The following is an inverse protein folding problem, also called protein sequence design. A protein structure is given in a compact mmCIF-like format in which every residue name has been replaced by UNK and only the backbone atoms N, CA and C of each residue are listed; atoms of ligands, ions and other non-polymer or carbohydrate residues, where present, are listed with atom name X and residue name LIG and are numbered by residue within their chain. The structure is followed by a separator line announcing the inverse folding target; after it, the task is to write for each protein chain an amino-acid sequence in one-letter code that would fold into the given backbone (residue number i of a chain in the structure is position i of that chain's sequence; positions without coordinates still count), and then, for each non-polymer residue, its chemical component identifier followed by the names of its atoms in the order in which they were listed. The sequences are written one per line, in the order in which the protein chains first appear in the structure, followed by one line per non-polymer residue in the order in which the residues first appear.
data_IF_346998472565
#
_entry.id   IF_346998472565
#
_cell.length_a   1.000
_cell.length_b   1.000
_cell.length_c   1.000
_cell.angle_alpha   90.00
_cell.angle_beta   90.00
_cell.angle_gamma   90.00
#
_symmetry.space_group_name_H-M   'P 1'
#
loop_
_entity.id
_entity.type
_entity.pdbx_description
1 polymer ?
#
# COMPACT_ATOMS: atom_id res chain seq x y z
N UNK A 1 31.08 -20.46 -37.58
CA UNK A 1 30.84 -20.12 -36.21
C UNK A 1 32.01 -18.50 -36.28
N UNK A 2 31.11 -17.85 -35.97
CA UNK A 2 31.98 -16.53 -35.49
C UNK A 2 30.62 -16.00 -34.42
N UNK A 3 31.97 -16.15 -33.23
CA UNK A 3 31.72 -16.05 -31.82
C UNK A 3 30.64 -14.47 -31.36
N UNK A 4 29.81 -15.23 -30.61
CA UNK A 4 28.86 -14.22 -30.01
C UNK A 4 29.47 -14.29 -28.63
N UNK A 5 29.98 -13.11 -27.66
CA UNK A 5 30.21 -12.50 -26.98
C UNK A 5 31.15 -12.06 -26.06
N UNK A 6 30.37 -10.79 -25.88
CA UNK A 6 31.28 -9.64 -25.53
C UNK A 6 30.16 -8.53 -25.04
N UNK A 7 29.18 -8.75 -25.28
CA UNK A 7 28.20 -7.48 -25.03
C UNK A 7 27.09 -7.73 -23.59
N UNK A 8 27.34 -8.85 -22.96
CA UNK A 8 26.58 -9.44 -22.02
C UNK A 8 27.16 -9.30 -20.47
N UNK A 9 28.52 -8.64 -20.13
CA UNK A 9 28.93 -8.59 -19.05
C UNK A 9 28.78 -7.55 -18.70
N UNK A 10 28.45 -6.14 -19.14
CA UNK A 10 28.13 -4.82 -18.81
C UNK A 10 26.45 -5.08 -18.48
N UNK A 11 25.65 -5.14 -19.28
CA UNK A 11 24.28 -4.85 -18.53
C UNK A 11 24.10 -6.07 -17.60
N UNK A 12 24.74 -7.55 -17.26
CA UNK A 12 24.31 -7.50 -16.11
C UNK A 12 25.13 -6.89 -14.97
N UNK A 13 26.44 -6.58 -15.17
CA UNK A 13 26.75 -5.60 -13.99
C UNK A 13 26.06 -3.94 -13.46
N UNK A 14 25.38 -3.96 -14.87
CA UNK A 14 24.50 -2.76 -14.57
C UNK A 14 22.86 -3.03 -13.93
N UNK A 15 22.38 -4.32 -13.63
CA UNK A 15 20.99 -5.04 -12.84
C UNK A 15 22.12 -5.15 -11.88
N UNK A 16 23.20 -5.30 -11.41
CA UNK A 16 23.42 -5.38 -9.93
C UNK A 16 23.40 -4.17 -9.36
N UNK A 17 23.99 -3.29 -10.34
CA UNK A 17 24.04 -1.65 -9.77
C UNK A 17 23.21 -1.23 -9.39
N UNK A 18 21.80 -1.09 -10.07
CA UNK A 18 20.19 -0.92 -9.68
C UNK A 18 19.35 -1.86 -9.03
N UNK A 19 19.94 -2.76 -9.33
CA UNK A 19 19.01 -3.67 -7.68
C UNK A 19 18.47 -2.84 -6.96
N UNK A 20 17.28 -2.12 -6.73
CA UNK A 20 16.55 -1.63 -6.01
C UNK A 20 16.54 -2.53 -5.09
N UNK A 21 16.66 -2.60 -3.83
CA UNK A 21 16.84 -3.30 -2.35
C UNK A 21 15.51 -3.22 -2.17
N UNK A 22 14.93 -4.35 -2.52
CA UNK A 22 13.28 -4.68 -2.04
C UNK A 22 13.02 -3.82 -0.65
N UNK A 23 12.60 -2.91 -0.31
CA UNK A 23 12.02 -2.07 0.63
C UNK A 23 10.56 -2.92 1.50
N UNK A 24 10.61 -2.25 2.99
CA UNK A 24 9.09 -2.72 3.35
C UNK A 24 8.79 -1.46 3.51
N UNK A 25 7.18 -0.93 3.05
CA UNK A 25 6.89 -0.18 2.76
C UNK A 25 5.29 -0.29 4.17
N UNK A 26 5.23 0.77 5.24
CA UNK A 26 4.15 1.33 5.50
C UNK A 26 3.20 2.23 6.07
N UNK A 27 1.94 1.88 4.74
CA UNK A 27 0.95 2.89 4.56
C UNK A 27 -0.01 3.26 5.87
N UNK A 28 0.10 3.65 6.68
CA UNK A 28 -1.31 4.50 7.59
C UNK A 28 -1.82 5.29 6.92
N UNK A 29 -3.50 5.27 6.88
CA UNK A 29 -4.05 5.71 6.46
C UNK A 29 -5.48 5.10 5.29
N UNK A 30 -6.84 5.50 5.78
CA UNK A 30 -7.61 5.36 4.91
C UNK A 30 -7.42 4.28 3.98
N UNK A 31 -8.27 3.06 3.47
CA UNK A 31 -7.87 2.23 2.25
C UNK A 31 -9.70 0.96 2.23
N UNK A 32 -9.34 0.88 1.00
CA UNK A 32 -11.04 0.06 1.00
C UNK A 32 -11.23 -0.87 2.22
N UNK A 33 -12.43 -0.93 2.95
CA UNK A 33 -14.02 -0.46 2.08
C UNK A 33 -13.71 0.91 2.22
N UNK A 34 -13.52 1.63 3.01
CA UNK A 34 -13.33 3.42 3.04
C UNK A 34 -13.44 3.76 1.64
N UNK A 35 -14.18 4.62 1.46
CA UNK A 35 -14.38 5.11 0.21
C UNK A 35 -13.65 6.99 0.39
N UNK A 36 -13.37 7.52 -0.82
CA UNK A 36 -13.10 9.06 -0.98
C UNK A 36 -11.44 8.98 -1.68
N UNK A 37 -11.14 10.71 -1.66
CA UNK A 37 -9.53 10.92 -2.50
C UNK A 37 -8.78 10.13 -1.58
N UNK A 38 -8.39 10.53 -0.21
CA UNK A 38 -7.29 9.23 0.40
C UNK A 38 -7.28 8.06 0.12
N UNK A 39 -8.53 7.50 0.19
CA UNK A 39 -8.41 5.62 -0.19
C UNK A 39 -7.84 5.94 -1.24
N UNK A 40 -7.92 6.46 -1.94
CA UNK A 40 -7.58 6.35 -3.63
C UNK A 40 -6.06 6.28 -3.87
N UNK A 41 -6.24 7.90 -3.21
CA UNK A 41 -4.58 7.85 -3.02
C UNK A 41 -3.48 6.96 -2.45
N UNK A 42 -3.43 6.35 -1.14
CA UNK A 42 -3.32 5.41 -0.86
C UNK A 42 -3.19 3.87 -1.81
N UNK A 43 -4.40 4.23 -2.46
CA UNK A 43 -4.84 2.39 -3.00
C UNK A 43 -2.53 2.42 -4.08
N UNK A 44 -3.69 3.99 -5.29
CA UNK A 44 -2.70 4.10 -5.85
C UNK A 44 -0.77 4.22 -5.69
N UNK A 45 -0.68 4.88 -4.31
CA UNK A 45 0.59 4.75 -3.70
C UNK A 45 1.40 3.43 -3.54
N UNK A 46 0.40 2.38 -2.74
CA UNK A 46 0.91 1.08 -2.57
C UNK A 46 1.11 0.26 -3.89
N UNK A 47 0.22 0.64 -4.72
CA UNK A 47 0.35 0.05 -5.68
C UNK A 47 1.57 0.45 -6.66
N UNK A 48 2.07 1.69 -7.09
CA UNK A 48 3.31 2.37 -7.15
C UNK A 48 4.90 1.57 -6.53
N UNK A 49 4.59 1.41 -5.19
CA UNK A 49 5.10 0.54 -4.72
C UNK A 49 5.17 -0.60 -4.68
N UNK A 50 4.43 -1.60 -4.90
CA UNK A 50 4.03 -3.11 -4.93
C UNK A 50 4.93 -2.82 -6.71
N UNK A 51 5.09 -2.32 -8.02
CA UNK A 51 4.93 -2.35 -9.28
C UNK A 51 7.08 -1.90 -9.22
N UNK A 52 7.27 -1.55 -7.68
CA UNK A 52 8.49 -1.43 -7.96
C UNK A 52 9.12 -2.22 -7.23
N UNK A 53 7.92 -3.67 -6.90
CA UNK A 53 8.95 -4.53 -6.21
C UNK A 53 9.27 -4.76 -5.10
N UNK A 54 8.46 -3.63 -4.57
CA UNK A 54 8.53 -3.66 -2.87
C UNK A 54 7.33 -4.38 -1.97
N UNK A 55 7.68 -4.89 -0.53
CA UNK A 55 6.98 -5.65 0.14
C UNK A 55 5.58 -4.21 0.58
N UNK A 56 4.81 -3.87 0.78
CA UNK A 56 4.25 -2.94 0.96
C UNK A 56 2.59 -3.57 2.04
N UNK A 57 2.30 -2.92 2.89
CA UNK A 57 1.03 -2.96 3.61
C UNK A 57 0.25 -2.35 3.78
N UNK A 58 -1.31 -2.02 3.85
CA UNK A 58 -1.71 -0.52 4.12
C UNK A 58 -2.35 -0.81 6.00
N UNK A 59 -1.59 -0.46 6.76
CA UNK A 59 -2.76 -0.06 7.66
C UNK A 59 -3.75 0.45 7.88
N UNK A 60 -5.18 0.30 7.62
CA UNK A 60 -6.59 0.91 7.83
C UNK A 60 -7.40 1.23 9.03
N UNK A 61 -8.34 2.20 8.34
CA UNK A 61 -9.13 2.54 9.87
C UNK A 61 -10.55 1.87 9.97
N UNK A 62 -10.63 1.07 10.90
CA UNK A 62 -11.95 -0.02 11.25
C UNK A 62 -12.94 1.51 11.66
N UNK A 63 -12.68 2.40 11.95
CA UNK A 63 -13.70 3.51 12.45
C UNK A 63 -12.66 4.98 12.18
N UNK A 64 -13.30 5.61 11.19
CA UNK A 64 -12.80 7.26 10.67
C UNK A 64 -13.35 8.19 12.27
N UNK A 65 -14.66 8.10 11.88
CA UNK A 65 -15.26 9.27 12.57
C UNK A 65 -16.87 8.27 13.32
N UNK A 66 -17.25 8.82 14.57
CA UNK A 66 -18.84 8.06 14.87
C UNK A 66 -19.93 8.22 13.59
N UNK A 67 -20.66 7.35 13.37
CA UNK A 67 -21.38 7.16 12.05
C UNK A 67 -22.18 8.47 12.52
N UNK A 68 -23.39 8.91 13.51
CA UNK A 68 -23.89 9.94 13.10
C UNK A 68 -23.44 11.46 12.92
N UNK A 69 -21.96 11.46 13.39
CA UNK A 69 -21.22 12.80 12.75
C UNK A 69 -21.31 12.51 11.20
N UNK A 70 -21.39 11.64 10.16
CA UNK A 70 -21.35 11.69 8.91
C UNK A 70 -22.76 12.25 8.07
N UNK A 71 -22.29 13.51 7.04
CA UNK A 71 -23.45 13.93 6.62
C UNK A 71 -23.73 13.23 5.47
N UNK A 72 -23.58 11.85 5.34
CA UNK A 72 -23.76 11.07 3.97
C UNK A 72 -24.30 9.56 4.30
N UNK A 73 -24.70 8.61 3.41
CA UNK A 73 -25.29 7.65 2.95
C UNK A 73 -24.18 6.70 3.38
N UNK A 74 -23.46 6.44 3.15
CA UNK A 74 -22.11 5.32 3.56
C UNK A 74 -20.77 5.86 3.42
N UNK A 75 -19.50 5.52 4.68
CA UNK A 75 -18.87 5.86 4.63
C UNK A 75 -17.83 4.45 3.55
N UNK A 76 -18.11 3.77 2.86
CA UNK A 76 -17.66 2.45 2.38
C UNK A 76 -18.03 2.93 0.88
N UNK A 77 -17.12 2.23 -0.08
CA UNK A 77 -17.38 1.81 -1.16
C UNK A 77 -17.41 0.59 -1.63
N UNK A 78 -18.28 0.39 -2.38
CA UNK A 78 -18.97 -0.66 -3.24
C UNK A 78 -18.19 -1.49 -4.35
N UNK A 79 -17.85 -2.72 -4.30
CA UNK A 79 -16.92 -3.35 -5.38
C UNK A 79 -15.97 -4.36 -4.72
N UNK A 80 -14.79 -4.55 -5.58
CA UNK A 80 -13.65 -6.09 -5.44
C UNK A 80 -12.73 -5.27 -4.67
N UNK A 81 -12.03 -5.44 -3.84
CA UNK A 81 -11.15 -5.35 -2.70
C UNK A 81 -9.80 -5.17 -3.75
N UNK A 82 -8.72 -4.31 -3.92
CA UNK A 82 -7.47 -4.12 -4.69
C UNK A 82 -6.44 -4.98 -4.36
N UNK A 83 -5.93 -5.29 -4.72
CA UNK A 83 -4.46 -6.71 -5.31
C UNK A 83 -3.70 -5.92 -3.74
N UNK A 84 -4.05 -5.41 -2.73
CA UNK A 84 -3.09 -4.60 -2.07
C UNK A 84 -3.35 -5.49 -0.50
N UNK A 85 -2.56 -5.74 0.23
CA UNK A 85 -2.05 -5.98 1.59
C UNK A 85 -2.54 -4.89 2.33
N UNK A 86 -4.03 -4.90 2.85
CA UNK A 86 -5.11 -4.03 3.73
C UNK A 86 -5.08 -4.54 4.96
N UNK A 87 -4.98 -3.94 6.26
CA UNK A 87 -5.33 -4.40 7.54
C UNK A 87 -6.05 -3.12 8.08
N UNK A 88 -7.20 -3.67 8.19
CA UNK A 88 -7.87 -2.58 9.05
C UNK A 88 -8.38 -2.63 10.36
N UNK A 89 -7.56 -2.43 11.68
CA UNK A 89 -7.53 -2.39 12.47
C UNK A 89 -7.23 -0.91 13.58
N UNK A 90 -6.98 -0.14 13.17
CA UNK A 90 -7.47 1.32 13.62
C UNK A 90 -8.29 1.85 14.06
N UNK A 91 -8.42 2.21 15.43
CA UNK A 91 -9.87 2.77 16.10
C UNK A 91 -9.77 4.27 15.72
N UNK A 92 -9.52 5.05 15.23
CA UNK A 92 -9.56 6.99 15.67
C UNK A 92 -9.79 7.39 16.55
N UNK A 93 -10.71 6.57 17.85
CA UNK A 93 -10.96 6.96 18.71
C UNK A 93 -10.97 6.50 20.08
N UNK A 94 -10.20 5.25 20.06
CA UNK A 94 -9.73 4.42 21.02
C UNK A 94 -8.86 3.77 21.77
N UNK A 95 -7.88 4.62 22.32
CA UNK A 95 -6.26 4.54 22.74
C UNK A 95 -5.89 3.43 23.07
N UNK A 96 -6.76 2.63 24.03
CA UNK A 96 -6.47 1.44 23.67
C UNK A 96 -6.27 0.41 23.05
N UNK A 97 -7.09 0.54 21.77
CA UNK A 97 -7.12 -0.15 20.33
C UNK A 97 -5.21 0.32 19.94
N UNK A 98 -4.98 1.87 19.60
CA UNK A 98 -3.59 1.91 19.57
C UNK A 98 -2.46 1.46 20.47
N UNK A 99 -2.45 1.34 21.46
CA UNK A 99 -1.51 0.58 22.05
C UNK A 99 -1.48 -1.26 21.80
N UNK A 100 -2.97 -1.45 20.98
CA UNK A 100 -2.67 -3.05 20.84
C UNK A 100 -2.56 -3.22 19.21
N UNK A 101 -1.75 -1.95 18.42
CA UNK A 101 -1.77 -2.24 17.50
C UNK A 101 -0.44 -1.72 16.96
N UNK A 102 0.19 -1.17 17.78
CA UNK A 102 2.05 -0.75 17.86
C UNK A 102 2.37 -1.23 18.21
#
# INVERSE_FOLDING_TARGET
MISRNSHDSNSYQIEKKYKLDKKKVIIIGPAFPLRGGIANFNNLLAKAYQDLGNEVVVYSFSLQYPSFLFPGTSQYENGDAPNINIKTCINSINPINWYKVA
#
